data_IF_123164697282
#
_entry.id   IF_123164697282
#
_cell.length_a   1.000
_cell.length_b   1.000
_cell.length_c   1.000
_cell.angle_alpha   90.00
_cell.angle_beta   90.00
_cell.angle_gamma   90.00
#
_symmetry.space_group_name_H-M   'P 1'
#
loop_
_entity.id
_entity.type
_entity.pdbx_description
1 polymer ?
#
# COMPACT_ATOMS: atom_id res chain seq x y z
N UNK A 1 1.62 -0.93 4.80
CA UNK A 1 0.66 -0.89 5.44
C UNK A 1 0.04 -0.93 6.50
N UNK A 2 0.90 -0.77 7.28
CA UNK A 2 0.56 -0.90 9.12
C UNK A 2 -0.54 0.48 9.47
N UNK A 3 -0.08 1.70 9.19
CA UNK A 3 -0.21 2.76 9.29
C UNK A 3 -1.80 3.44 8.31
N UNK A 4 -2.83 2.74 8.37
CA UNK A 4 -3.99 3.18 7.27
C UNK A 4 -5.31 2.78 8.80
N UNK A 5 -5.99 3.64 8.60
CA UNK A 5 -7.86 3.58 8.51
C UNK A 5 -8.76 2.44 8.39
N UNK A 6 -8.16 1.94 6.90
CA UNK A 6 -9.32 0.62 6.48
C UNK A 6 -7.74 -0.32 5.90
N UNK A 7 -8.55 -0.93 5.40
CA UNK A 7 -7.06 -2.82 5.19
C UNK A 7 -8.35 -3.31 3.86
N UNK A 8 -7.31 -3.92 3.19
CA UNK A 8 -7.59 -4.62 1.61
C UNK A 8 -7.78 -3.14 0.79
N UNK A 9 -7.08 -3.63 -0.59
CA UNK A 9 -7.35 -2.75 -1.62
C UNK A 9 -8.77 -2.16 -1.46
N UNK A 10 -9.77 -3.08 -1.38
CA UNK A 10 -11.34 -2.35 -1.72
C UNK A 10 -11.95 -1.65 -0.35
N UNK A 11 -10.91 -1.33 0.38
CA UNK A 11 -10.95 -1.00 1.99
C UNK A 11 -12.67 -1.83 2.75
N UNK A 12 -12.62 -3.05 2.88
CA UNK A 12 -13.47 -3.45 3.00
C UNK A 12 -13.49 -4.05 4.59
N UNK A 13 -12.34 -3.76 4.87
CA UNK A 13 -11.98 -4.46 6.88
C UNK A 13 -11.58 -3.03 7.15
N UNK A 14 -12.62 -2.18 8.15
CA UNK A 14 -12.29 -0.99 9.06
C UNK A 14 -11.07 -1.51 9.98
N UNK A 15 -10.47 -2.63 10.65
CA UNK A 15 -9.50 -2.74 11.49
C UNK A 15 -8.50 -3.82 10.81
N UNK A 16 -7.41 -3.94 11.07
CA UNK A 16 -6.51 -5.35 11.22
C UNK A 16 -6.97 -6.46 11.64
N UNK A 17 -7.62 -6.05 12.87
CA UNK A 17 -8.20 -7.54 13.39
C UNK A 17 -9.40 -7.69 12.28
N UNK A 18 -10.30 -7.04 11.84
CA UNK A 18 -11.08 -7.51 10.87
C UNK A 18 -10.30 -7.87 9.49
N UNK A 19 -9.33 -7.56 9.28
CA UNK A 19 -8.55 -8.00 7.99
C UNK A 19 -8.29 -9.37 8.20
N UNK A 20 -7.36 -9.48 9.06
CA UNK A 20 -7.36 -10.90 9.69
C UNK A 20 -8.28 -11.72 9.63
N UNK A 21 -9.75 -12.05 10.45
CA UNK A 21 -10.31 -12.89 10.58
C UNK A 21 -10.76 -13.02 9.38
N UNK A 22 -11.09 -12.16 8.02
CA UNK A 22 -11.52 -12.05 6.87
C UNK A 22 -10.61 -13.14 5.82
N UNK A 23 -8.64 -12.76 6.12
CA UNK A 23 -8.05 -13.69 5.38
C UNK A 23 -7.68 -14.92 6.10
N UNK A 24 -7.98 -15.16 7.09
CA UNK A 24 -7.95 -16.49 8.35
C UNK A 24 -9.25 -17.24 7.43
N UNK A 25 -10.47 -16.92 7.29
CA UNK A 25 -11.62 -17.15 6.82
C UNK A 25 -11.95 -17.73 5.35
N UNK A 26 -10.74 -17.17 4.68
CA UNK A 26 -11.10 -17.22 3.10
C UNK A 26 -10.44 -18.83 2.86
N UNK A 27 -11.15 -19.62 1.58
CA UNK A 27 -10.82 -20.54 0.97
C UNK A 27 -9.36 -20.72 0.27
N UNK A 28 -9.17 -19.61 -0.29
CA UNK A 28 -7.89 -19.19 -1.01
C UNK A 28 -6.66 -19.04 -0.54
N UNK A 29 -6.72 -18.62 0.96
CA UNK A 29 -5.33 -18.35 1.73
C UNK A 29 -5.46 -19.36 2.91
N UNK A 30 -6.19 -18.80 3.90
CA UNK A 30 -5.58 -20.04 5.13
C UNK A 30 -6.36 -20.91 5.05
N UNK A 31 -7.53 -20.80 4.27
CA UNK A 31 -8.96 -22.02 4.78
C UNK A 31 -9.31 -22.79 5.67
N UNK A 32 -9.07 -21.47 6.82
CA UNK A 32 -9.08 -22.28 8.18
C UNK A 32 -10.35 -21.39 9.37
N UNK A 33 -9.96 -21.58 10.66
CA UNK A 33 -11.25 -20.61 11.80
C UNK A 33 -9.94 -20.09 12.61
N UNK A 34 -10.51 -19.08 13.42
CA UNK A 34 -9.25 -18.28 14.52
C UNK A 34 -9.99 -19.62 15.57
N UNK A 35 -10.97 -20.19 15.56
CA UNK A 35 -11.21 -21.40 16.41
C UNK A 35 -10.34 -22.53 16.30
N UNK A 36 -9.68 -22.86 15.19
CA UNK A 36 -8.85 -23.52 14.95
C UNK A 36 -6.59 -23.22 15.28
N UNK A 37 -6.99 -22.00 14.85
CA UNK A 37 -5.75 -21.46 15.64
C UNK A 37 -6.02 -21.32 17.17
N UNK A 38 -7.05 -21.06 17.82
CA UNK A 38 -6.87 -20.85 19.62
C UNK A 38 -6.61 -21.90 19.51
N UNK A 39 -7.33 -23.34 19.28
CA UNK A 39 -7.18 -24.75 20.08
C UNK A 39 -5.19 -24.86 19.79
N UNK A 40 -4.88 -24.66 18.26
CA UNK A 40 -3.54 -25.17 18.44
C UNK A 40 -2.15 -24.26 19.05
N UNK A 41 -2.56 -22.57 19.66
CA UNK A 41 -1.96 -22.24 20.20
C UNK A 41 -2.45 -22.58 21.59
N UNK A 42 -3.46 -23.27 22.44
CA UNK A 42 -3.89 -24.02 23.84
C UNK A 42 -2.97 -25.23 23.71
N UNK A 43 -2.67 -26.01 22.38
CA UNK A 43 -2.00 -27.31 22.71
C UNK A 43 -0.61 -27.11 22.90
N UNK A 44 -0.07 -25.80 22.42
CA UNK A 44 1.46 -26.04 22.43
C UNK A 44 1.85 -24.86 23.80
N UNK A 45 2.90 -25.53 24.66
CA UNK A 45 3.39 -25.28 26.50
C UNK A 45 4.05 -24.08 25.84
N UNK A 46 4.34 -23.82 25.12
CA UNK A 46 5.67 -22.61 24.63
C UNK A 46 4.54 -21.62 24.15
N UNK A 47 3.75 -21.59 23.45
CA UNK A 47 2.70 -20.01 23.27
C UNK A 47 1.82 -20.10 24.40
N UNK A 48 1.27 -21.08 24.98
CA UNK A 48 0.58 -20.75 26.72
C UNK A 48 1.06 -19.95 27.47
N UNK A 49 2.47 -20.20 27.54
CA UNK A 49 3.67 -19.96 28.92
C UNK A 49 3.89 -18.01 28.28
N UNK A 50 4.10 -18.06 26.71
CA UNK A 50 4.17 -16.89 26.09
C UNK A 50 2.80 -15.72 25.95
N UNK A 51 1.88 -16.20 25.98
CA UNK A 51 0.63 -15.64 25.87
C UNK A 51 0.21 -15.19 27.40
N UNK A 52 0.73 -16.34 28.57
CA UNK A 52 0.43 -15.65 29.90
C UNK A 52 1.45 -14.36 30.10
N UNK A 53 2.07 -14.61 29.53
CA UNK A 53 3.23 -13.55 30.31
C UNK A 53 3.08 -12.22 28.99
N UNK A 54 2.80 -12.49 28.37
CA UNK A 54 2.73 -11.26 27.34
C UNK A 54 0.97 -10.41 27.63
N UNK A 55 0.08 -10.97 28.07
CA UNK A 55 -1.14 -10.40 27.83
C UNK A 55 -1.51 -10.65 29.14
N UNK A 56 -1.30 -11.88 30.22
CA UNK A 56 -1.98 -12.05 31.74
C UNK A 56 -3.83 -12.62 31.48
N UNK A 57 -3.94 -13.01 30.12
CA UNK A 57 -5.25 -13.28 30.01
C UNK A 57 -5.76 -14.52 29.35
N UNK A 58 -7.07 -15.51 29.47
CA UNK A 58 -7.34 -16.69 28.86
C UNK A 58 -7.05 -16.24 27.21
N UNK A 59 -6.70 -17.18 26.84
CA UNK A 59 -6.26 -17.66 24.91
C UNK A 59 -8.00 -17.73 24.55
N UNK A 60 -7.89 -16.84 24.20
CA UNK A 60 -9.30 -16.87 23.02
C UNK A 60 -9.21 -16.23 21.76
N UNK A 61 -10.09 -16.85 20.98
CA UNK A 61 -10.23 -15.14 19.50
C UNK A 61 -9.91 -14.65 19.53
N UNK A 62 -10.66 -13.34 19.94
CA UNK A 62 -9.90 -12.16 19.97
C UNK A 62 -8.54 -11.76 20.70
N UNK A 63 -8.05 -12.48 21.58
CA UNK A 63 -6.86 -12.45 22.05
C UNK A 63 -5.69 -12.66 21.04
N UNK A 64 -5.67 -13.80 20.15
CA UNK A 64 -5.36 -14.67 19.09
C UNK A 64 -4.87 -13.71 17.99
N UNK A 65 -6.17 -12.92 17.52
CA UNK A 65 -6.45 -11.74 16.60
C UNK A 65 -5.48 -10.42 17.24
N UNK A 66 -5.64 -10.19 18.45
CA UNK A 66 -4.71 -9.08 19.10
C UNK A 66 -3.58 -9.49 19.03
N UNK A 67 -3.04 -10.64 18.98
CA UNK A 67 -1.68 -10.88 19.13
C UNK A 67 -0.98 -10.89 18.00
N UNK A 68 -1.77 -11.66 17.05
CA UNK A 68 -1.52 -11.11 15.31
C UNK A 68 -1.19 -9.64 15.19
N UNK A 69 -2.44 -8.78 15.69
CA UNK A 69 -2.77 -7.07 14.79
C UNK A 69 -1.01 -6.74 15.22
N UNK A 70 -0.80 -6.77 17.03
CA UNK A 70 -0.32 -6.39 17.75
C UNK A 70 1.28 -6.65 16.87
N UNK A 71 1.81 -7.63 16.60
CA UNK A 71 3.24 -8.17 16.00
C UNK A 71 2.74 -7.46 14.35
N UNK A 72 2.34 -7.40 13.70
CA UNK A 72 2.05 -6.81 12.63
C UNK A 72 2.14 -5.08 13.11
N UNK A 73 1.32 -4.30 14.06
CA UNK A 73 2.05 -3.28 13.97
C UNK A 73 3.11 -2.97 14.41
N UNK A 74 3.77 -4.02 15.40
CA UNK A 74 5.19 -3.38 15.32
C UNK A 74 6.21 -3.61 14.56
N UNK A 75 6.17 -4.07 12.83
CA UNK A 75 6.64 -3.78 11.95
C UNK A 75 7.15 -2.54 11.59
N UNK A 76 6.99 -1.66 12.22
CA UNK A 76 7.27 -0.14 11.41
C UNK A 76 8.37 0.32 12.16
N UNK A 77 9.94 0.31 12.06
CA UNK A 77 10.61 0.64 12.74
C UNK A 77 11.24 2.29 11.99
N UNK A 78 11.05 2.86 10.89
CA UNK A 78 11.01 4.39 10.49
C UNK A 78 12.22 4.38 10.20
N UNK A 79 13.00 3.85 10.03
CA UNK A 79 14.83 3.38 9.87
C UNK A 79 15.19 3.97 8.40
N UNK A 80 14.43 3.90 7.63
CA UNK A 80 14.91 4.31 6.26
C UNK A 80 15.71 5.80 6.29
N UNK A 81 16.79 5.43 4.76
CA UNK A 81 17.45 6.77 4.47
C UNK A 81 16.50 7.67 4.71
N UNK A 82 15.88 7.76 4.26
CA UNK A 82 15.05 8.90 3.83
C UNK A 82 14.43 9.25 5.88
N UNK A 83 14.01 8.45 6.78
CA UNK A 83 13.64 8.83 8.00
C UNK A 83 15.17 9.35 8.68
N UNK A 84 16.13 8.81 8.32
CA UNK A 84 17.17 9.08 9.21
C UNK A 84 17.74 10.75 8.56
N UNK A 85 17.66 11.11 7.24
CA UNK A 85 17.97 12.32 6.91
C UNK A 85 16.97 13.20 7.42
N UNK A 86 15.43 13.07 7.55
CA UNK A 86 14.76 14.06 7.76
C UNK A 86 15.03 14.37 9.48
N UNK A 87 15.17 13.18 10.33
CA UNK A 87 15.84 13.87 11.93
C UNK A 87 17.13 13.69 11.86
N UNK A 88 17.57 14.45 10.95
CA UNK A 88 19.00 14.83 10.77
C UNK A 88 20.16 14.28 11.67
N UNK A 89 19.73 12.37 11.95
CA UNK A 89 20.94 11.60 11.95
C UNK A 89 21.78 11.12 10.48
N UNK A 90 21.30 11.49 9.60
CA UNK A 90 22.25 11.26 8.41
C UNK A 90 21.90 12.71 7.19
N UNK A 91 23.07 12.94 6.77
CA UNK A 91 23.51 13.82 5.62
C UNK A 91 23.87 13.42 4.56
N UNK A 92 23.14 12.36 4.32
CA UNK A 92 23.53 11.16 2.92
C UNK A 92 22.59 11.00 1.55
N UNK A 93 21.67 11.88 1.64
CA UNK A 93 20.67 12.17 0.26
C UNK A 93 21.64 12.95 -0.38
N UNK A 94 21.85 12.33 -2.17
CA UNK A 94 21.86 12.50 -3.01
C UNK A 94 21.16 13.61 -3.93
N UNK A 95 22.25 14.27 -4.32
CA UNK A 95 21.27 15.38 -5.18
C UNK A 95 19.88 14.53 -6.24
N UNK A 96 19.81 13.57 -6.66
CA UNK A 96 18.92 12.55 -7.61
C UNK A 96 18.07 12.48 -6.49
N UNK A 97 17.89 11.64 -5.18
CA UNK A 97 17.35 11.56 -4.45
C UNK A 97 16.30 13.07 -3.97
N UNK A 98 16.78 14.03 -3.73
CA UNK A 98 16.35 15.38 -2.91
C UNK A 98 15.56 16.03 -4.48
N UNK A 99 15.90 15.77 -5.52
CA UNK A 99 15.09 15.93 -6.65
C UNK A 99 13.81 15.38 -7.19
N UNK A 100 13.99 14.23 -6.71
CA UNK A 100 12.79 12.93 -7.09
C UNK A 100 12.24 13.21 -5.53
N UNK A 101 12.25 13.79 -4.46
CA UNK A 101 11.31 14.26 -3.74
C UNK A 101 10.61 15.28 -4.02
N UNK A 102 11.36 16.65 -4.91
CA UNK A 102 11.00 17.80 -4.88
C UNK A 102 9.73 17.55 -6.13
N UNK A 103 10.23 16.64 -6.98
CA UNK A 103 9.56 16.04 -8.45
C UNK A 103 7.90 15.54 -7.80
N UNK A 104 8.23 14.15 -6.51
CA UNK A 104 7.43 13.82 -5.88
C UNK A 104 6.45 14.99 -5.78
N UNK A 105 6.32 15.66 -4.74
CA UNK A 105 5.74 16.95 -4.30
C UNK A 105 5.31 17.77 -5.10
N UNK A 106 5.89 17.85 -6.59
CA UNK A 106 5.44 18.76 -7.60
C UNK A 106 4.99 18.02 -8.99
N UNK A 107 6.04 18.38 -9.61
CA UNK A 107 5.66 18.14 -11.13
C UNK A 107 5.10 16.72 -11.09
N UNK A 108 5.31 15.76 -10.77
CA UNK A 108 4.76 14.48 -10.80
C UNK A 108 3.88 14.13 -9.86
N UNK A 109 3.28 15.28 -9.10
CA UNK A 109 2.00 15.04 -8.10
C UNK A 109 1.84 13.80 -7.32
N UNK A 110 2.96 12.74 -6.93
CA UNK A 110 2.42 11.50 -6.55
C UNK A 110 2.36 11.90 -5.06
N UNK A 111 2.71 13.12 -4.38
CA UNK A 111 2.20 13.64 -3.08
C UNK A 111 0.55 14.14 -3.13
N UNK A 112 0.33 14.19 -3.85
CA UNK A 112 -1.65 14.48 -3.60
C UNK A 112 -2.59 13.35 -3.56
N UNK A 113 -1.58 12.49 -3.40
CA UNK A 113 -2.67 11.20 -3.15
C UNK A 113 -1.85 10.17 -1.93
N UNK A 114 -0.33 10.52 -1.97
CA UNK A 114 0.76 9.41 -1.12
C UNK A 114 1.35 10.35 -0.33
N UNK A 115 0.88 10.69 0.97
CA UNK A 115 0.86 11.64 2.17
C UNK A 115 2.21 11.50 2.98
N UNK A 116 2.95 12.25 2.90
CA UNK A 116 4.02 12.02 3.89
C UNK A 116 2.89 12.22 5.62
N UNK A 117 4.05 11.55 6.25
CA UNK A 117 4.95 10.46 6.72
C UNK A 117 5.28 9.10 6.44
N UNK A 118 3.47 8.72 6.33
CA UNK A 118 3.40 7.44 5.90
C UNK A 118 3.39 6.96 4.04
N UNK A 119 3.46 8.35 3.45
CA UNK A 119 3.66 8.11 2.24
C UNK A 119 2.53 7.13 1.37
N UNK A 120 1.20 6.95 2.37
CA UNK A 120 0.30 6.18 1.34
C UNK A 120 -1.33 6.96 1.55
N UNK A 121 -2.12 6.77 1.24
CA UNK A 121 -3.42 8.01 0.92
C UNK A 121 -4.20 8.02 2.40
N UNK A 122 -3.57 7.94 3.66
CA UNK A 122 -3.71 8.67 4.89
C UNK A 122 -4.04 9.76 4.58
N UNK A 123 -5.30 10.63 4.95
CA UNK A 123 -5.71 12.02 4.60
C UNK A 123 -4.64 13.02 5.69
N UNK A 124 -3.92 13.63 5.63
CA UNK A 124 -3.92 14.79 6.61
C UNK A 124 -4.69 15.95 6.64
N UNK A 125 -4.52 16.63 7.62
CA UNK A 125 -3.89 16.50 8.90
C UNK A 125 -3.84 15.71 10.09
N UNK A 126 -5.45 14.91 10.44
CA UNK A 126 -5.73 13.84 11.30
C UNK A 126 -5.23 12.97 10.80
N UNK A 127 -4.97 12.52 9.77
CA UNK A 127 -4.72 11.14 9.34
C UNK A 127 -6.37 9.78 9.59
N UNK A 128 -7.13 10.75 9.71
CA UNK A 128 -8.79 10.15 10.33
C UNK A 128 -8.91 8.98 9.27
N UNK A 129 -9.34 9.35 7.86
CA UNK A 129 -9.50 8.81 6.99
C UNK A 129 -8.27 7.83 5.90
N UNK A 130 -8.51 6.92 5.06
CA UNK A 130 -7.63 6.64 4.09
C UNK A 130 -8.61 7.26 2.76
N UNK A 131 -7.83 7.67 1.74
CA UNK A 131 -8.57 8.11 0.56
C UNK A 131 -8.54 6.38 -0.63
N UNK A 132 -9.24 6.68 -1.81
CA UNK A 132 -9.39 5.73 -2.64
C UNK A 132 -8.92 6.21 -4.61
N UNK A 133 -8.34 5.63 -4.93
CA UNK A 133 -8.47 6.00 -6.13
C UNK A 133 -8.69 5.52 -7.62
N UNK A 134 -9.39 6.21 -8.36
CA UNK A 134 -9.32 5.29 -9.90
C UNK A 134 -8.36 5.81 -10.66
N UNK A 135 -7.63 5.10 -11.30
CA UNK A 135 -6.25 5.00 -11.98
C UNK A 135 -6.74 4.76 -13.31
N UNK A 136 -7.41 3.59 -13.66
CA UNK A 136 -7.55 2.84 -15.03
C UNK A 136 -6.42 2.13 -14.89
N UNK A 137 -6.34 1.36 -14.11
CA UNK A 137 -5.21 0.73 -14.27
C UNK A 137 -5.54 -0.67 -15.19
N UNK A 138 -4.57 -1.26 -16.34
CA UNK A 138 -5.03 -2.32 -17.08
C UNK A 138 -4.74 -3.41 -16.77
N UNK A 139 -5.69 -4.69 -17.32
CA UNK A 139 -5.68 -5.60 -16.60
C UNK A 139 -4.52 -6.43 -17.62
N UNK A 140 -3.42 -6.25 -18.17
CA UNK A 140 -2.27 -6.36 -19.01
C UNK A 140 -1.32 -5.11 -19.02
N UNK A 141 0.30 -5.59 -18.96
CA UNK A 141 0.86 -4.42 -19.15
C UNK A 141 1.11 -3.86 -20.33
N UNK A 142 0.22 -2.26 -21.08
CA UNK A 142 0.40 -1.81 -21.94
C UNK A 142 0.35 -0.38 -22.16
N UNK A 143 0.92 -0.04 -23.07
CA UNK A 143 1.10 1.40 -23.29
C UNK A 143 -0.06 1.97 -24.23
N UNK A 144 -0.91 1.51 -24.93
CA UNK A 144 -1.72 1.84 -25.66
C UNK A 144 -2.88 1.08 -25.75
N UNK A 145 -4.20 1.67 -26.67
CA UNK A 145 -5.23 0.38 -26.02
C UNK A 145 -5.67 -0.15 -24.97
N UNK A 146 -5.34 0.11 -23.93
CA UNK A 146 -5.11 -0.79 -22.75
C UNK A 146 -7.42 -1.22 -22.31
N UNK A 147 -7.29 -2.16 -21.57
CA UNK A 147 -8.38 -2.27 -21.01
C UNK A 147 -8.24 -2.69 -19.65
N UNK A 148 -9.10 -2.19 -18.84
CA UNK A 148 -9.52 -1.77 -17.43
C UNK A 148 -9.12 -2.76 -17.06
N UNK A 149 -8.49 -3.20 -15.60
CA UNK A 149 -8.87 -4.27 -14.71
C UNK A 149 -10.68 -4.97 -14.65
N UNK A 150 -11.42 -5.95 -14.56
CA UNK A 150 -12.55 -6.11 -14.62
C UNK A 150 -12.46 -6.23 -13.37
N UNK A 151 -11.70 -6.24 -12.23
CA UNK A 151 -12.11 -6.00 -10.74
C UNK A 151 -12.50 -4.68 -10.41
N UNK A 152 -13.86 -4.48 -10.33
CA UNK A 152 -14.49 -3.42 -9.61
C UNK A 152 -14.49 -2.85 -8.24
N UNK A 153 -13.55 -3.55 -7.48
CA UNK A 153 -12.60 -2.88 -6.03
C UNK A 153 -13.70 -2.59 -5.29
N UNK A 154 -13.30 -1.28 -4.88
CA UNK A 154 -15.15 -0.42 -3.81
C UNK A 154 -15.92 -0.98 -4.14
N UNK A 155 -16.77 -0.86 -5.40
CA UNK A 155 -17.81 -1.14 -5.82
C UNK A 155 -18.65 -2.37 -5.07
N UNK A 156 -17.68 -3.40 -5.18
CA UNK A 156 -18.51 -4.81 -4.80
C UNK A 156 -18.38 -4.87 -3.31
N UNK A 157 -18.22 -3.91 -2.04
CA UNK A 157 -18.40 -3.76 -0.98
C UNK A 157 -20.17 -3.36 -0.36
N UNK A 158 -20.09 -1.91 -1.13
CA UNK A 158 -21.16 -1.24 -1.19
C UNK A 158 -22.40 -1.04 -2.64
N UNK A 159 -21.76 -1.80 -3.87
CA UNK A 159 -22.59 -1.04 -5.25
C UNK A 159 -22.68 -0.15 -5.18
N UNK A 160 -21.71 1.20 -4.90
CA UNK A 160 -21.99 2.03 -5.35
C UNK A 160 -21.20 2.31 -6.79
N UNK A 161 -22.18 2.85 -7.44
CA UNK A 161 -21.94 2.73 -9.24
C UNK A 161 -20.28 3.78 -8.82
N UNK A 162 -20.31 5.06 -8.50
CA UNK A 162 -19.76 6.05 -8.78
C UNK A 162 -18.39 5.49 -8.09
N UNK A 163 -17.93 4.47 -7.22
CA UNK A 163 -16.94 3.43 -7.00
C UNK A 163 -16.53 2.73 -7.68
N UNK A 164 -16.85 2.19 -8.55
CA UNK A 164 -16.19 1.13 -9.59
C UNK A 164 -14.38 1.63 -9.74
N UNK A 165 -13.75 0.38 -9.84
CA UNK A 165 -12.73 0.71 -9.83
C UNK A 165 -11.84 1.56 -9.01
N UNK A 166 -12.32 1.74 -7.51
CA UNK A 166 -11.53 2.18 -6.46
C UNK A 166 -10.77 1.69 -5.52
N UNK A 167 -9.61 2.04 -5.65
CA UNK A 167 -8.84 1.13 -4.95
C UNK A 167 -7.94 2.07 -4.21
N UNK A 168 -7.82 1.61 -2.67
CA UNK A 168 -7.24 2.35 -1.65
C UNK A 168 -5.17 2.55 -1.95
N UNK A 169 -5.03 4.02 -1.75
CA UNK A 169 -4.25 3.93 -2.15
C UNK A 169 -2.96 3.26 -1.29
N UNK A 170 -2.00 2.35 -1.85
CA UNK A 170 -0.91 1.81 -0.56
C UNK A 170 -0.07 2.76 -0.41
N UNK A 171 0.39 2.65 0.55
CA UNK A 171 2.07 2.91 1.48
C UNK A 171 3.33 2.86 -0.13
N UNK A 172 4.27 3.15 0.24
CA UNK A 172 4.86 3.28 -0.97
C UNK A 172 6.42 3.45 0.24
N UNK A 173 6.06 3.47 1.08
CA UNK A 173 7.71 2.59 2.27
C UNK A 173 7.52 1.28 1.43
N UNK A 174 9.20 1.14 1.49
CA UNK A 174 9.65 -0.25 1.17
C UNK A 174 9.15 -0.67 -0.28
N UNK A 175 8.97 0.33 -1.29
CA UNK A 175 8.20 0.04 -2.67
C UNK A 175 9.33 -0.89 -3.35
N UNK A 176 10.30 -0.43 -3.43
CA UNK A 176 11.64 -1.27 -4.02
C UNK A 176 11.45 -2.67 -3.94
N UNK A 177 11.08 -3.08 -2.50
CA UNK A 177 10.99 -5.07 -2.08
C UNK A 177 9.99 -5.40 -2.37
N UNK A 178 8.97 -4.77 -3.25
CA UNK A 178 7.59 -5.17 -3.01
C UNK A 178 6.63 -5.27 -4.88
N UNK A 179 7.70 -5.84 -5.79
CA UNK A 179 7.65 -5.97 -6.90
C UNK A 179 6.60 -7.02 -6.61
N UNK A 180 5.28 -7.53 -7.55
CA UNK A 180 4.53 -6.89 -8.44
C UNK A 180 4.37 -5.53 -7.85
N UNK A 181 3.73 -4.45 -9.08
CA UNK A 181 2.88 -3.14 -8.38
C UNK A 181 1.53 -3.16 -8.81
N UNK A 182 0.63 -2.46 -8.33
CA UNK A 182 -0.54 -1.95 -8.46
C UNK A 182 -1.64 -3.26 -7.96
N UNK A 183 -2.68 -3.33 -7.50
CA UNK A 183 -4.03 -4.22 -6.82
C UNK A 183 -3.40 -5.16 -7.64
N UNK A 184 -3.60 -5.26 -9.21
CA UNK A 184 -3.40 -6.70 -10.07
C UNK A 184 -1.59 -7.27 -10.38
N UNK A 185 -0.84 -6.22 -9.88
CA UNK A 185 0.28 -7.25 -9.99
C UNK A 185 1.07 -6.92 -11.18
N UNK A 186 0.48 -5.80 -12.57
CA UNK A 186 0.39 -5.48 -13.41
C UNK A 186 1.50 -5.13 -14.08
N UNK A 187 2.08 -4.50 -12.93
CA UNK A 187 3.69 -4.18 -13.74
C UNK A 187 4.80 -4.69 -12.81
N UNK A 188 6.12 -5.24 -13.08
CA UNK A 188 6.97 -5.52 -12.63
C UNK A 188 8.38 -4.80 -12.27
N UNK A 189 8.26 -3.27 -12.36
CA UNK A 189 9.22 -2.28 -12.26
C UNK A 189 8.35 -0.84 -11.54
N UNK A 190 9.38 -0.43 -11.33
CA UNK A 190 9.06 0.95 -10.75
C UNK A 190 8.59 1.78 -11.93
N UNK A 191 10.08 1.64 -12.65
CA UNK A 191 10.10 2.28 -14.41
C UNK A 191 8.46 2.34 -14.90
N UNK A 192 7.50 1.29 -15.05
CA UNK A 192 6.78 0.53 -15.66
C UNK A 192 5.55 1.47 -14.56
N UNK A 193 5.45 1.54 -13.58
CA UNK A 193 4.47 2.83 -12.91
C UNK A 193 4.88 3.68 -12.93
N UNK A 194 5.79 4.24 -13.18
CA UNK A 194 6.09 6.09 -13.35
C UNK A 194 5.98 6.22 -14.72
N UNK A 195 5.93 5.34 -15.85
CA UNK A 195 5.62 5.59 -17.03
C UNK A 195 3.82 5.66 -17.13
N UNK A 196 3.39 4.89 -16.53
CA UNK A 196 1.66 4.98 -16.90
C UNK A 196 1.15 6.32 -16.15
N UNK A 197 1.82 6.75 -14.69
CA UNK A 197 1.33 7.96 -14.21
C UNK A 197 1.83 8.85 -15.06
N UNK A 198 2.92 8.82 -15.64
CA UNK A 198 3.90 10.08 -16.99
C UNK A 198 2.38 10.28 -17.91
N UNK A 199 2.09 8.76 -18.45
CA UNK A 199 1.27 9.11 -19.48
C UNK A 199 -0.20 9.90 -19.58
N UNK A 200 -0.71 9.74 -17.99
CA UNK A 200 -1.95 10.35 -17.81
C UNK A 200 -2.56 9.14 -17.05
N UNK A 201 -2.19 7.61 -16.73
CA UNK A 201 -2.88 6.59 -16.23
C UNK A 201 -3.63 5.89 -17.41
N UNK A 202 -4.86 5.87 -16.92
CA UNK A 202 -5.90 4.71 -18.29
C UNK A 202 -5.62 5.60 -19.52
N UNK A 203 -6.17 7.04 -19.02
CA UNK A 203 -6.91 7.64 -20.12
C UNK A 203 -5.85 7.89 -21.23
N UNK A 204 -4.39 8.05 -20.41
CA UNK A 204 -3.30 7.97 -21.11
C UNK A 204 -3.18 6.57 -21.87
N UNK A 205 -3.56 5.84 -21.76
CA UNK A 205 -3.30 4.55 -22.56
C UNK A 205 -4.22 3.72 -23.62
N UNK A 206 -5.33 5.06 -23.31
CA UNK A 206 -6.62 4.78 -24.45
C UNK A 206 -7.49 3.87 -23.58
N UNK A 207 -7.53 4.10 -22.34
CA UNK A 207 -8.91 3.06 -21.51
C UNK A 207 -9.74 4.60 -20.95
N UNK A 208 -10.55 4.89 -22.63
CA UNK A 208 -11.36 5.89 -22.57
C UNK A 208 -12.89 5.88 -22.15
N UNK A 209 -13.37 4.88 -21.85
CA UNK A 209 -14.74 4.18 -21.75
C UNK A 209 -14.70 3.70 -19.99
N UNK A 210 -14.02 5.37 -19.47
CA UNK A 210 -14.37 4.90 -17.61
C UNK A 210 -14.80 6.81 -17.06
N UNK A 211 -15.28 6.19 -16.32
CA UNK A 211 -15.55 7.46 -15.79
C UNK A 211 -14.78 7.81 -14.09
N UNK A 212 -14.64 8.99 -14.05
CA UNK A 212 -14.27 9.28 -12.62
C UNK A 212 -12.84 8.81 -12.38
N UNK A 213 -11.90 8.71 -13.44
CA UNK A 213 -10.19 8.40 -13.35
C UNK A 213 -9.89 9.66 -12.21
N UNK A 214 -9.56 9.77 -11.18
CA UNK A 214 -8.59 10.60 -10.12
C UNK A 214 -7.64 10.91 -10.73
N UNK A 215 -6.68 10.51 -11.09
CA UNK A 215 -5.43 10.85 -12.01
C UNK A 215 -5.85 12.22 -12.70
N UNK A 216 -4.87 12.81 -12.84
CA UNK A 216 -5.15 14.33 -14.64
C UNK A 216 -4.81 13.15 -15.67
N UNK A 217 -5.47 14.03 -16.66
CA UNK A 217 -5.64 12.63 -18.28
C UNK A 217 -4.35 13.46 -18.85
N UNK A 218 -4.12 14.48 -18.70
CA UNK A 218 -2.61 15.16 -19.14
C UNK A 218 -1.63 14.71 -18.68
N UNK A 219 -1.00 14.03 -19.47
CA UNK A 219 0.69 13.53 -19.42
C UNK A 219 1.43 14.47 -18.68
N UNK A 220 2.27 14.04 -18.17
CA UNK A 220 3.28 14.61 -16.89
C UNK A 220 4.29 15.24 -17.87
N UNK A 221 4.59 14.87 -18.82
CA UNK A 221 5.70 14.98 -19.78
C UNK A 221 7.02 14.96 -18.67
N UNK A 222 7.19 13.74 -17.73
CA UNK A 222 9.05 13.23 -17.15
C UNK A 222 9.56 13.20 -18.23
N UNK A 223 10.70 14.02 -18.44
CA UNK A 223 11.98 13.25 -18.75
C UNK A 223 12.29 11.63 -18.17
N UNK A 224 13.61 11.63 -18.99
CA UNK A 224 13.93 9.89 -18.39
C UNK A 224 14.51 10.31 -17.19
N UNK A 225 15.50 11.59 -16.76
CA UNK A 225 16.11 11.74 -15.84
C UNK A 225 15.24 11.75 -14.57
N UNK A 226 13.88 12.68 -14.79
CA UNK A 226 13.12 13.39 -13.92
C UNK A 226 12.32 11.77 -13.07
N UNK A 227 12.22 10.75 -14.11
CA UNK A 227 11.94 9.21 -13.63
C UNK A 227 12.16 8.39 -12.71
N UNK A 228 13.93 9.04 -13.20
CA UNK A 228 14.97 7.89 -12.38
C UNK A 228 14.89 8.65 -10.69
N UNK A 229 14.84 10.04 -11.10
CA UNK A 229 15.05 10.73 -9.79
C UNK A 229 14.09 10.35 -8.68
N UNK A 230 12.47 10.11 -9.55
CA UNK A 230 11.60 10.17 -8.74
C UNK A 230 11.65 8.53 -7.91
N UNK A 231 12.02 7.34 -8.84
CA UNK A 231 12.59 6.02 -7.97
C UNK A 231 13.51 5.98 -7.40
N UNK A 232 14.92 6.88 -7.68
CA UNK A 232 15.72 7.00 -6.73
C UNK A 232 15.05 7.46 -5.56
N UNK A 233 14.25 8.44 -5.13
CA UNK A 233 13.62 9.00 -3.93
C UNK A 233 12.59 7.92 -3.42
N UNK A 234 11.69 7.30 -4.13
CA UNK A 234 11.31 5.74 -3.68
C UNK A 234 12.05 5.01 -3.05
N UNK A 235 13.11 4.86 -3.60
CA UNK A 235 14.36 3.79 -2.96
C UNK A 235 14.28 4.18 -0.93
N UNK A 236 15.01 5.33 -1.23
CA UNK A 236 15.09 5.98 0.09
C UNK A 236 14.27 5.52 1.19
N UNK A 237 13.15 5.23 1.07
CA UNK A 237 11.99 4.94 1.88
C UNK A 237 11.95 3.20 2.09
N UNK A 238 13.52 2.58 2.10
CA UNK A 238 13.35 1.33 2.11
C UNK A 238 13.69 1.33 3.65
N UNK A 239 13.42 0.41 4.59
CA UNK A 239 14.03 0.24 5.68
C UNK A 239 14.81 -0.33 5.81
N UNK A 240 15.67 -0.18 6.81
CA UNK A 240 17.51 -0.31 6.47
C UNK A 240 17.78 -2.02 6.93
N UNK A 241 16.74 -2.60 7.50
CA UNK A 241 16.55 -3.97 7.99
C UNK A 241 16.50 -4.78 6.76
N UNK A 242 16.48 -4.62 5.98
CA UNK A 242 16.10 -5.33 4.76
C UNK A 242 16.88 -4.89 3.73
N UNK A 243 17.49 -4.15 3.65
CA UNK A 243 18.89 -4.01 2.57
C UNK A 243 20.16 -4.50 3.47
N UNK A 244 20.21 -5.53 4.43
CA UNK A 244 21.21 -6.05 4.96
C UNK A 244 21.18 -7.75 5.10
#
# INVERSE_FOLDING_TARGET
MLISKAFFYDKRAGSLEGQIVSVVNNSNEFHSDLKSFTKAIETDSSYVNQFKTAYNVTINQQTVRKAIADYVRSLNEWDSKWDKNIRGEQNDLTASEINGFNLFNGKAKCATCHFAPVFNGTVPPDYMDTEMEHLGVPESPVVSNGRIDPDLGRYDVFKTENRKHFFKTPTIRNIELTAPYMHNGVYQTLEEVVDFYNRGGGYGIGIIDQEYQTLPTEPLNLSQEEMDDIINFMKTLTDARFID
#
